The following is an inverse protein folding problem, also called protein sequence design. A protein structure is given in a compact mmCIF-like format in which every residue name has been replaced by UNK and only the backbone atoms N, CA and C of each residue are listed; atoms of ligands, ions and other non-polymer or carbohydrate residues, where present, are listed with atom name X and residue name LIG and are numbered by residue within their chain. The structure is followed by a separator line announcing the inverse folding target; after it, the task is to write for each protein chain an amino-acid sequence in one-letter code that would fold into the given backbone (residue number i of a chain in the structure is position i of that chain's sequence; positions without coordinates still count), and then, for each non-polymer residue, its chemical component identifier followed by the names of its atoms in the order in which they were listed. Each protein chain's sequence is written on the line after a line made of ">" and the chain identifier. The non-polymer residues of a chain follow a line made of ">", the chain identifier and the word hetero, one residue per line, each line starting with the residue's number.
data_IF_979778243042
#
_entry.id   IF_979778243042
#
_cell.length_a   1.000
_cell.length_b   1.000
_cell.length_c   1.000
_cell.angle_alpha   90.00
_cell.angle_beta   90.00
_cell.angle_gamma   90.00
#
_symmetry.space_group_name_H-M   'P 1'
#
loop_
_entity.id
_entity.type
_entity.pdbx_description
1 polymer ?
#
# COMPACT_ATOMS: atom_id res chain seq x y z
N UNK A 1 -16.83 5.08 9.84
CA UNK A 1 -16.54 4.72 8.24
C UNK A 1 -14.93 4.14 8.67
N UNK A 2 -14.37 2.96 8.40
CA UNK A 2 -12.82 2.30 8.53
C UNK A 2 -12.78 1.57 6.59
N UNK A 3 -11.91 2.47 5.85
CA UNK A 3 -11.31 2.11 4.63
C UNK A 3 -10.37 1.24 5.27
N UNK A 4 -9.56 -0.05 4.98
CA UNK A 4 -8.02 -0.58 5.18
C UNK A 4 -7.63 -0.62 3.44
N UNK A 5 -6.58 0.39 3.05
CA UNK A 5 -5.97 0.85 2.13
C UNK A 5 -4.63 -0.32 2.06
N UNK A 6 -4.58 -0.82 3.12
CA UNK A 6 -3.05 -1.71 2.76
C UNK A 6 -3.61 -3.30 3.05
N UNK A 7 -4.06 -4.30 2.01
CA UNK A 7 -4.08 -5.77 2.43
C UNK A 7 -3.70 -6.58 1.57
N UNK A 8 -3.76 -7.65 1.87
CA UNK A 8 -2.95 -9.29 0.22
C UNK A 8 -4.01 -10.14 0.26
N UNK A 9 -4.20 -10.57 -0.23
CA UNK A 9 -4.13 -12.01 -0.98
C UNK A 9 -3.39 -12.86 -1.15
N UNK A 10 -3.17 -14.28 -0.77
CA UNK A 10 -2.05 -15.25 -1.33
C UNK A 10 -3.25 -16.12 -2.26
N UNK A 11 -2.01 -16.44 -3.34
CA UNK A 11 -2.98 -17.40 -4.46
C UNK A 11 -3.86 -18.67 -3.43
N UNK A 12 -4.82 -18.85 -4.47
CA UNK A 12 -5.83 -19.78 -3.90
C UNK A 12 -5.18 -21.37 -3.78
N UNK A 13 -3.83 -21.78 -4.51
CA UNK A 13 -3.17 -23.15 -3.96
C UNK A 13 -2.40 -23.16 -3.04
N UNK A 14 -1.73 -21.52 -2.11
CA UNK A 14 -0.85 -21.68 -1.03
C UNK A 14 -1.67 -22.18 -0.25
N UNK A 15 -0.65 -22.85 1.16
CA UNK A 15 -0.89 -23.46 2.10
C UNK A 15 -1.84 -22.30 3.27
N UNK A 16 -0.93 -21.04 2.80
CA UNK A 16 -1.35 -20.25 3.92
C UNK A 16 -3.13 -19.14 2.85
N UNK A 17 -3.49 -20.02 2.08
CA UNK A 17 -4.59 -19.26 1.56
C UNK A 17 -5.73 -19.22 2.93
N UNK A 18 -6.41 -17.82 2.81
CA UNK A 18 -7.78 -17.29 3.48
C UNK A 18 -8.61 -17.40 2.79
N UNK A 19 -9.89 -17.73 2.89
CA UNK A 19 -10.98 -17.83 2.32
C UNK A 19 -11.61 -16.50 2.31
N UNK A 20 -12.32 -16.10 1.03
CA UNK A 20 -13.12 -14.57 1.36
C UNK A 20 -14.02 -14.43 1.89
N UNK A 21 -14.62 -15.24 2.97
CA UNK A 21 -15.92 -14.99 3.60
C UNK A 21 -15.00 -15.24 5.00
N UNK A 22 -13.92 -15.43 5.37
CA UNK A 22 -13.17 -15.00 6.76
C UNK A 22 -12.49 -13.54 6.49
N UNK A 23 -12.28 -12.71 5.12
CA UNK A 23 -12.07 -11.41 5.22
C UNK A 23 -13.54 -10.83 5.41
N UNK A 24 -14.21 -11.28 4.88
CA UNK A 24 -15.79 -10.19 5.25
C UNK A 24 -16.16 -10.15 6.47
N UNK A 25 -15.71 -11.65 7.08
CA UNK A 25 -16.37 -11.47 8.57
C UNK A 25 -15.57 -10.80 9.48
N UNK A 26 -13.92 -10.97 9.26
CA UNK A 26 -13.05 -9.85 9.87
C UNK A 26 -13.67 -7.99 9.44
N UNK A 27 -14.08 -7.91 8.43
CA UNK A 27 -14.38 -6.76 8.05
C UNK A 27 -15.75 -6.03 8.94
N UNK A 28 -16.29 -7.42 8.90
CA UNK A 28 -17.63 -6.87 9.34
C UNK A 28 -17.62 -6.73 11.04
N UNK A 29 -16.80 -7.56 11.52
CA UNK A 29 -16.49 -8.14 13.53
C UNK A 29 -15.77 -6.50 13.58
N UNK A 30 -15.35 -5.40 12.71
CA UNK A 30 -13.93 -4.88 13.19
C UNK A 30 -14.97 -3.41 12.24
N UNK A 31 -15.81 -3.28 11.96
CA UNK A 31 -16.61 -2.12 10.89
C UNK A 31 -16.00 -1.53 10.08
N UNK A 32 -15.04 -2.43 9.44
CA UNK A 32 -14.33 -2.38 8.07
C UNK A 32 -15.11 -2.24 6.87
N UNK A 33 -14.84 -1.10 6.72
CA UNK A 33 -16.28 -1.10 4.83
C UNK A 33 -16.05 -1.22 3.43
N UNK A 34 -14.67 -1.17 3.48
CA UNK A 34 -13.97 -1.58 2.42
C UNK A 34 -12.60 -1.97 2.45
N UNK A 35 -12.12 -2.92 1.39
CA UNK A 35 -10.64 -3.06 1.92
C UNK A 35 -9.94 -2.86 0.50
N UNK A 36 -8.70 -2.94 0.52
CA UNK A 36 -7.77 -2.34 -0.83
C UNK A 36 -7.07 -3.65 -1.01
N UNK A 37 -7.07 -4.69 -2.01
CA UNK A 37 -6.21 -5.55 -2.27
C UNK A 37 -5.27 -5.31 -2.82
N UNK A 38 -4.23 -5.10 -2.78
CA UNK A 38 -2.92 -5.23 -3.62
C UNK A 38 -2.32 -6.58 -4.03
N UNK A 39 -1.92 -5.74 -5.31
CA UNK A 39 -1.00 -6.85 -6.43
C UNK A 39 0.63 -7.22 -5.85
N UNK A 40 1.08 -8.00 -6.24
CA UNK A 40 1.98 -8.37 -5.86
C UNK A 40 3.04 -9.20 -7.55
N UNK A 41 4.17 -8.10 -7.79
CA UNK A 41 5.11 -8.40 -9.16
C UNK A 41 6.32 -8.20 -8.36
N UNK A 42 7.48 -9.19 -8.01
CA UNK A 42 8.67 -9.74 -8.01
C UNK A 42 9.87 -9.42 -8.96
N UNK A 43 8.99 -9.64 -10.39
CA UNK A 43 9.70 -9.92 -10.91
C UNK A 43 10.14 -11.24 -11.07
N UNK A 44 11.50 -11.68 -11.89
CA UNK A 44 12.14 -13.23 -11.49
C UNK A 44 12.39 -13.57 -10.24
N UNK A 45 12.13 -12.99 -9.62
CA UNK A 45 12.69 -13.33 -8.25
C UNK A 45 11.17 -14.02 -8.00
N UNK A 46 10.24 -13.34 -8.23
CA UNK A 46 8.64 -13.72 -7.89
C UNK A 46 8.51 -15.00 -8.97
N UNK A 47 8.64 -15.23 -9.90
CA UNK A 47 8.57 -16.12 -10.99
C UNK A 47 9.18 -17.64 -9.86
N UNK A 48 10.13 -17.30 -8.96
CA UNK A 48 11.11 -18.33 -8.86
C UNK A 48 10.73 -18.91 -7.96
N UNK A 49 9.87 -17.86 -7.09
CA UNK A 49 9.87 -18.15 -5.59
C UNK A 49 7.70 -18.57 -5.71
N UNK A 50 7.25 -18.48 -6.79
CA UNK A 50 5.37 -18.61 -7.05
C UNK A 50 5.30 -17.51 -6.01
N UNK A 51 5.44 -16.05 -6.13
CA UNK A 51 5.42 -15.24 -5.47
C UNK A 51 5.00 -14.29 -5.12
N UNK A 52 4.44 -14.22 -7.08
CA UNK A 52 3.79 -13.02 -8.38
C UNK A 52 2.53 -13.50 -7.63
N UNK A 53 1.14 -12.70 -7.47
CA UNK A 53 -0.25 -12.62 -7.86
C UNK A 53 -0.54 -12.25 -9.34
N UNK A 54 -1.10 -12.93 -9.56
CA UNK A 54 -1.83 -13.01 -10.94
C UNK A 54 -2.96 -11.33 -10.58
N UNK A 55 -3.09 -10.51 -11.85
CA UNK A 55 -4.02 -9.73 -11.72
C UNK A 55 -5.74 -10.56 -11.64
N UNK A 56 -5.85 -11.26 -12.52
CA UNK A 56 -7.03 -12.15 -12.60
C UNK A 56 -7.80 -12.36 -10.90
N UNK A 57 -6.42 -12.98 -9.96
CA UNK A 57 -6.74 -13.55 -8.99
C UNK A 57 -7.65 -12.60 -8.19
N UNK A 58 -7.04 -11.06 -8.26
CA UNK A 58 -7.41 -10.03 -7.58
C UNK A 58 -8.65 -9.47 -8.00
N UNK A 59 -8.46 -9.57 -9.20
CA UNK A 59 -10.34 -8.94 -10.16
C UNK A 59 -11.24 -9.95 -9.45
N UNK A 60 -11.14 -11.65 -9.69
CA UNK A 60 -12.08 -12.59 -9.07
C UNK A 60 -12.35 -12.60 -7.63
N UNK A 61 -11.36 -11.79 -7.25
CA UNK A 61 -11.59 -11.84 -5.71
C UNK A 61 -12.44 -10.67 -5.25
N UNK A 62 -12.03 -9.66 -5.82
CA UNK A 62 -12.93 -7.65 -6.06
C UNK A 62 -14.59 -8.20 -6.58
N UNK A 63 -14.40 -8.70 -7.69
CA UNK A 63 -16.15 -9.01 -8.10
C UNK A 63 -16.65 -9.79 -7.51
N UNK A 64 -16.14 -10.61 -6.73
CA UNK A 64 -17.62 -11.38 -5.61
C UNK A 64 -17.90 -10.32 -4.97
N UNK A 65 -17.50 -9.47 -4.30
CA UNK A 65 -17.85 -8.47 -3.46
C UNK A 65 -17.30 -6.90 -4.01
N UNK A 66 -18.14 -6.07 -4.96
CA UNK A 66 -17.57 -4.97 -5.26
C UNK A 66 -17.28 -3.79 -4.82
N UNK A 67 -18.24 -3.92 -3.70
CA UNK A 67 -18.86 -3.04 -2.23
C UNK A 67 -18.20 -3.14 -1.48
N UNK A 68 -17.31 -4.51 -1.33
CA UNK A 68 -16.15 -4.49 -0.19
C UNK A 68 -14.91 -4.48 -0.68
N UNK A 69 -14.72 -4.78 -1.91
CA UNK A 69 -12.98 -4.62 -1.93
C UNK A 69 -12.89 -3.67 -3.19
N UNK A 70 -11.64 -3.39 -3.12
CA UNK A 70 -10.73 -2.54 -4.32
C UNK A 70 -9.32 -3.11 -4.56
N UNK A 71 -9.43 -3.30 -5.73
CA UNK A 71 -8.13 -4.29 -6.25
C UNK A 71 -6.82 -3.37 -6.72
N UNK A 72 -5.61 -3.34 -7.11
CA UNK A 72 -4.66 -2.79 -7.47
C UNK A 72 -3.87 -3.82 -8.16
N UNK A 73 -3.39 -2.87 -9.25
CA UNK A 73 -2.37 -4.01 -10.15
C UNK A 73 -1.07 -3.92 -9.56
N UNK A 74 -0.25 -4.83 -10.14
CA UNK A 74 1.42 -4.39 -9.82
C UNK A 74 2.42 -4.30 -11.71
N UNK A 75 3.44 -3.61 -10.93
CA UNK A 75 4.54 -3.42 -11.93
C UNK A 75 5.82 -3.82 -11.32
N UNK A 76 6.91 -4.35 -12.43
CA UNK A 76 8.07 -4.62 -12.15
C UNK A 76 8.83 -4.06 -13.04
N UNK A 77 10.46 -3.45 -12.83
CA UNK A 77 10.74 -3.58 -14.00
C UNK A 77 11.76 -4.30 -14.61
N UNK A 78 11.63 -5.55 -14.31
CA UNK A 78 12.28 -6.65 -15.07
C UNK A 78 11.17 -6.71 -16.20
N UNK A 79 10.18 -6.82 -16.13
CA UNK A 79 9.01 -6.63 -16.97
C UNK A 79 9.60 -5.82 -18.04
N UNK A 80 9.46 -5.87 -19.33
CA UNK A 80 9.34 -4.74 -20.54
C UNK A 80 8.59 -3.73 -20.52
N UNK A 81 8.64 -3.07 -20.87
CA UNK A 81 7.97 -1.71 -20.97
C UNK A 81 6.69 -1.96 -21.27
N UNK A 82 6.24 -2.96 -22.33
CA UNK A 82 5.10 -2.87 -23.14
C UNK A 82 4.62 -4.24 -22.11
N UNK A 83 5.14 -5.03 -21.69
CA UNK A 83 4.37 -5.48 -20.60
C UNK A 83 3.53 -5.10 -19.75
N UNK A 84 4.36 -4.52 -19.01
CA UNK A 84 4.05 -3.22 -17.55
C UNK A 84 2.84 -2.69 -18.44
N UNK A 85 2.76 -2.00 -19.65
CA UNK A 85 1.96 -0.83 -19.84
C UNK A 85 0.58 -1.80 -20.68
N UNK A 86 0.62 -3.03 -20.96
CA UNK A 86 -0.14 -3.49 -21.10
C UNK A 86 -1.38 -4.60 -20.44
N UNK A 87 -0.22 -4.80 -18.89
CA UNK A 87 -0.79 -5.42 -18.18
C UNK A 87 -1.61 -4.12 -17.32
N UNK A 88 -1.52 -3.05 -17.24
CA UNK A 88 -2.26 -1.82 -16.66
C UNK A 88 -3.01 -1.41 -17.15
N UNK A 89 -3.08 -1.16 -18.73
CA UNK A 89 -4.34 -1.06 -19.28
C UNK A 89 -5.81 -1.83 -19.09
N UNK A 90 -4.85 -3.01 -19.30
CA UNK A 90 -5.74 -4.46 -18.99
C UNK A 90 -6.57 -4.57 -17.95
N UNK A 91 -5.78 -4.21 -16.89
CA UNK A 91 -6.05 -4.46 -14.94
C UNK A 91 -7.43 -3.59 -14.76
N UNK A 92 -7.33 -2.07 -15.37
CA UNK A 92 -7.99 -0.95 -15.18
C UNK A 92 -9.48 -1.33 -16.28
N UNK A 93 -8.98 -1.50 -17.80
CA UNK A 93 -10.18 -1.34 -18.07
C UNK A 93 -10.97 -2.41 -18.57
N UNK A 94 -10.49 -3.72 -17.85
CA UNK A 94 -11.28 -5.11 -18.50
C UNK A 94 -11.44 -5.54 -17.09
N UNK A 95 -10.48 -5.61 -15.89
CA UNK A 95 -10.45 -5.84 -14.17
C UNK A 95 -10.86 -5.55 -13.63
N UNK A 96 -11.33 -3.47 -13.84
CA UNK A 96 -11.51 -2.90 -12.83
C UNK A 96 -10.91 -2.40 -11.95
N UNK A 97 -9.17 -3.05 -12.22
CA UNK A 97 -8.51 -2.52 -10.65
C UNK A 97 -8.46 -1.52 -11.04
N UNK A 98 -7.97 -0.27 -9.52
CA UNK A 98 -7.69 0.68 -9.52
C UNK A 98 -6.63 1.58 -8.85
N UNK A 99 -5.41 1.32 -8.90
CA UNK A 99 -4.18 1.22 -8.37
C UNK A 99 -3.08 0.22 -9.04
N UNK A 100 -1.95 0.77 -8.64
CA UNK A 100 -1.25 0.38 -8.80
C UNK A 100 -0.15 0.07 -7.62
N UNK A 101 0.63 -1.28 -7.06
CA UNK A 101 1.47 -1.63 -6.14
C UNK A 101 2.70 -1.70 -6.97
N UNK A 102 3.75 -1.15 -6.24
CA UNK A 102 5.18 -1.19 -6.60
C UNK A 102 5.97 -2.19 -5.44
N UNK A 103 6.88 -3.18 -5.73
CA UNK A 103 7.74 -3.91 -4.49
C UNK A 103 9.28 -3.94 -4.84
N UNK A 104 9.94 -2.42 -4.66
CA UNK A 104 11.02 -2.30 -4.43
C UNK A 104 12.54 -2.85 -4.19
N UNK A 105 12.19 -3.71 -2.90
CA UNK A 105 12.60 -4.38 -2.05
C UNK A 105 12.88 -6.06 -2.69
N UNK A 106 12.27 -5.98 -3.99
CA UNK A 106 12.33 -7.28 -5.36
C UNK A 106 14.15 -6.71 -5.91
N UNK A 107 14.61 -5.54 -5.62
CA UNK A 107 15.71 -5.48 -6.16
C UNK A 107 16.03 -4.07 -6.89
N UNK A 108 15.36 -3.26 -6.58
CA UNK A 108 15.43 -2.00 -7.38
C UNK A 108 14.84 -0.98 -6.71
N UNK A 109 15.33 0.31 -6.95
CA UNK A 109 15.24 1.51 -6.44
C UNK A 109 13.35 2.17 -6.97
N UNK A 110 12.81 2.76 -6.40
CA UNK A 110 11.87 3.74 -6.64
C UNK A 110 12.10 4.30 -7.76
N UNK A 111 13.15 5.26 -7.62
CA UNK A 111 13.49 5.98 -9.25
C UNK A 111 14.04 5.77 -10.03
N UNK A 112 14.09 4.24 -10.12
CA UNK A 112 14.50 3.31 -11.52
C UNK A 112 13.66 3.67 -13.07
N UNK A 113 14.50 4.40 -13.89
CA UNK A 113 14.06 4.69 -15.29
C UNK A 113 13.14 3.86 -16.06
N UNK A 114 13.43 2.58 -15.79
CA UNK A 114 12.56 1.61 -16.45
C UNK A 114 10.68 1.69 -15.83
N UNK A 115 10.54 2.51 -14.96
CA UNK A 115 9.36 1.97 -14.07
C UNK A 115 8.57 3.36 -14.70
N UNK A 116 9.36 4.76 -15.13
CA UNK A 116 8.91 6.05 -15.18
C UNK A 116 7.64 5.78 -16.54
N UNK A 117 7.78 4.84 -17.69
CA UNK A 117 6.58 5.16 -18.48
C UNK A 117 5.54 4.20 -17.61
N UNK A 118 5.56 3.91 -16.93
CA UNK A 118 4.50 3.39 -15.54
C UNK A 118 4.01 4.94 -15.01
N UNK A 119 4.89 5.45 -14.21
CA UNK A 119 4.58 6.30 -13.72
C UNK A 119 3.86 7.41 -14.41
N UNK A 120 4.07 7.57 -15.94
CA UNK A 120 3.50 8.50 -16.78
C UNK A 120 2.04 8.05 -16.89
N UNK A 121 1.74 6.74 -17.38
CA UNK A 121 0.55 5.82 -17.46
C UNK A 121 -0.33 6.30 -16.05
N UNK A 122 0.44 6.02 -15.12
CA UNK A 122 -0.54 6.18 -13.34
C UNK A 122 -1.17 7.38 -13.56
N UNK A 123 -0.18 8.13 -13.81
CA UNK A 123 -0.72 9.99 -13.90
C UNK A 123 -1.78 10.23 -15.00
N UNK A 124 -1.41 9.51 -16.33
CA UNK A 124 -2.57 9.87 -17.05
C UNK A 124 -3.83 9.07 -17.31
N UNK A 125 -3.92 8.04 -15.80
CA UNK A 125 -5.03 7.40 -15.97
C UNK A 125 -5.62 7.87 -14.10
N UNK A 126 -4.70 8.66 -14.05
CA UNK A 126 -5.11 8.85 -12.40
C UNK A 126 -5.18 8.24 -10.83
N UNK A 127 -4.58 7.05 -11.30
CA UNK A 127 -4.18 5.79 -10.68
C UNK A 127 -3.20 6.68 -9.68
N UNK A 128 -3.31 6.13 -8.17
CA UNK A 128 -2.84 5.90 -7.13
C UNK A 128 -1.49 4.82 -7.36
N UNK A 129 -0.11 4.95 -6.62
CA UNK A 129 0.83 4.38 -6.62
C UNK A 129 1.58 4.08 -6.06
N UNK A 130 1.17 2.85 -5.15
CA UNK A 130 1.66 2.41 -3.13
C UNK A 130 3.16 1.69 -3.59
N UNK A 131 4.05 2.39 -3.41
CA UNK A 131 5.58 1.83 -3.05
C UNK A 131 5.75 1.00 -1.43
N UNK A 132 6.06 -0.19 -1.98
CA UNK A 132 6.67 -0.77 -0.39
C UNK A 132 7.69 -0.20 0.00
N UNK A 133 7.92 0.16 1.02
CA UNK A 133 8.74 1.08 1.46
C UNK A 133 9.27 0.52 3.22
N UNK A 134 10.14 0.68 3.63
CA UNK A 134 10.53 0.56 5.48
C UNK A 134 11.10 -1.09 5.39
N UNK A 135 10.44 -1.42 5.98
CA UNK A 135 10.53 -3.20 6.53
C UNK A 135 10.80 -4.04 5.07
N UNK A 136 11.05 -5.03 5.15
CA UNK A 136 10.31 -6.08 3.65
C UNK A 136 9.79 -6.93 4.13
N UNK A 137 9.34 -7.44 3.32
CA UNK A 137 8.26 -8.66 3.31
C UNK A 137 9.31 -10.06 2.95
N UNK A 138 8.94 -11.15 3.92
CA UNK A 138 9.54 -12.22 4.23
C UNK A 138 9.69 -13.35 3.02
N UNK A 139 10.34 -12.50 2.15
CA UNK A 139 10.70 -13.31 0.62
C UNK A 139 11.58 -13.55 0.13
N UNK A 140 12.23 -14.35 -0.36
CA UNK A 140 13.88 -14.85 -0.13
C UNK A 140 13.88 -13.77 -1.32
N UNK A 141 15.90 -13.42 -1.22
CA UNK A 141 16.06 -13.02 -2.35
C UNK A 141 15.65 -11.42 -1.79
N UNK A 142 14.79 -10.95 -1.54
CA UNK A 142 14.41 -9.05 -1.12
C UNK A 142 15.39 -8.65 -0.49
N UNK A 143 15.35 -7.57 -0.63
CA UNK A 143 16.55 -6.67 0.05
C UNK A 143 16.21 -5.37 0.56
N UNK A 144 16.23 -5.06 1.87
CA UNK A 144 15.76 -3.72 2.45
C UNK A 144 16.01 -2.47 2.22
N UNK A 145 17.88 -2.49 1.75
CA UNK A 145 18.04 -0.87 0.82
C UNK A 145 17.46 -0.68 -0.03
N UNK A 146 16.78 -1.32 -0.94
CA UNK A 146 15.40 -0.72 -1.76
C UNK A 146 14.00 -0.49 -1.20
N UNK A 147 14.03 -0.37 0.11
CA UNK A 147 12.92 0.60 0.78
C UNK A 147 13.06 1.22 1.21
N UNK A 148 13.92 2.37 1.10
CA UNK A 148 14.26 3.65 1.73
C UNK A 148 12.91 4.34 1.14
N UNK A 149 12.26 5.72 1.62
CA UNK A 149 12.18 6.19 1.08
C UNK A 149 12.22 7.22 -0.09
N UNK A 150 13.26 7.66 1.01
CA UNK A 150 13.90 9.01 0.05
C UNK A 150 14.58 8.88 -1.40
N UNK A 151 14.17 7.52 -2.19
CA UNK A 151 14.47 7.44 -3.65
C UNK A 151 12.72 7.97 -4.19
N UNK A 152 12.16 8.11 -3.50
CA UNK A 152 10.76 8.73 -4.16
C UNK A 152 10.95 10.34 -4.18
N UNK A 153 11.81 10.77 -3.76
CA UNK A 153 12.23 12.32 -4.27
C UNK A 153 12.35 12.70 -5.33
N UNK A 154 12.95 11.90 -5.92
CA UNK A 154 12.96 11.57 -7.56
C UNK A 154 11.66 11.87 -8.32
N UNK A 155 10.87 10.62 -7.91
CA UNK A 155 9.54 10.79 -8.45
C UNK A 155 8.40 11.34 -8.52
N UNK A 156 9.14 12.22 -7.03
CA UNK A 156 7.71 13.48 -6.32
C UNK A 156 7.98 14.22 -7.22
N UNK A 157 9.41 14.63 -7.91
CA UNK A 157 9.76 15.63 -8.60
C UNK A 157 9.83 15.92 -10.12
N UNK A 158 9.85 14.44 -10.62
CA UNK A 158 9.59 13.94 -11.98
C UNK A 158 8.29 13.93 -12.70
N UNK A 159 7.27 13.55 -11.69
CA UNK A 159 5.78 12.90 -11.43
C UNK A 159 4.73 13.95 -10.41
N UNK A 160 4.53 15.21 -10.59
CA UNK A 160 4.24 16.14 -9.36
C UNK A 160 2.65 15.41 -9.37
N UNK A 161 2.20 15.52 -10.26
CA UNK A 161 0.43 14.91 -10.39
C UNK A 161 0.38 13.53 -9.83
N UNK A 162 1.03 12.85 -9.78
CA UNK A 162 0.63 11.25 -9.67
C UNK A 162 0.89 10.95 -7.83
N UNK A 163 -0.48 10.46 -7.78
CA UNK A 163 -0.54 9.91 -6.30
C UNK A 163 0.39 9.14 -6.10
N UNK A 164 1.37 9.09 -4.92
CA UNK A 164 2.25 8.40 -4.39
C UNK A 164 1.86 8.04 -2.72
N UNK A 165 2.08 6.73 -2.27
CA UNK A 165 1.36 6.10 -1.03
C UNK A 165 2.63 5.12 -1.05
N UNK A 166 3.29 5.80 0.29
CA UNK A 166 4.18 5.64 0.96
C UNK A 166 3.86 4.29 2.07
N UNK A 167 4.45 3.03 2.07
CA UNK A 167 3.56 1.93 2.88
C UNK A 167 4.45 1.62 3.96
N UNK A 168 3.45 1.69 5.39
CA UNK A 168 4.43 1.62 6.39
C UNK A 168 5.16 2.53 6.78
N UNK A 169 4.57 3.76 6.51
CA UNK A 169 5.12 5.11 6.85
C UNK A 169 6.16 5.37 6.94
N UNK A 170 7.25 3.97 5.75
CA UNK A 170 8.51 4.32 5.23
C UNK A 170 9.34 3.69 6.38
N UNK A 171 8.98 3.04 7.85
CA UNK A 171 9.62 2.50 9.13
C UNK A 171 10.79 1.33 8.62
N UNK A 172 11.94 1.85 9.36
CA UNK A 172 12.21 2.47 10.18
C UNK A 172 12.61 3.77 9.88
N UNK A 173 12.94 4.34 8.14
CA UNK A 173 13.25 5.97 7.98
C UNK A 173 12.26 6.66 7.51
N UNK A 174 11.34 7.06 8.92
CA UNK A 174 10.16 7.97 8.96
C UNK A 174 10.07 9.37 8.62
N UNK A 175 11.74 9.75 9.09
CA UNK A 175 11.87 11.24 8.85
C UNK A 175 12.25 10.98 7.40
N UNK A 176 13.02 10.07 6.27
CA UNK A 176 12.47 10.53 4.97
C UNK A 176 11.23 10.03 4.53
N UNK A 177 10.22 9.83 5.19
CA UNK A 177 9.11 9.45 4.44
C UNK A 177 8.35 11.39 4.56
N UNK A 178 8.66 12.07 5.94
CA UNK A 178 8.41 13.55 6.13
C UNK A 178 8.99 13.96 5.12
N UNK A 179 10.41 13.88 4.77
CA UNK A 179 10.99 15.03 4.02
C UNK A 179 10.20 14.86 2.50
N UNK A 180 9.96 14.00 1.96
CA UNK A 180 9.35 13.05 0.96
C UNK A 180 7.93 13.87 0.66
N UNK A 181 7.33 14.19 1.36
CA UNK A 181 6.09 14.00 1.21
C UNK A 181 5.82 15.70 1.93
N UNK A 182 7.18 16.60 2.79
CA UNK A 182 7.30 17.66 2.78
C UNK A 182 6.94 18.96 2.25
N UNK A 183 7.39 18.73 0.73
CA UNK A 183 6.93 19.62 -0.32
C UNK A 183 6.36 19.24 -1.52
N UNK A 184 5.64 17.78 -1.37
CA UNK A 184 4.89 17.23 -2.56
C UNK A 184 3.75 16.84 -1.80
N UNK A 185 2.53 17.40 -2.12
CA UNK A 185 1.22 17.45 -1.87
C UNK A 185 0.20 16.31 -2.39
N UNK A 186 0.89 15.56 -2.96
CA UNK A 186 0.22 14.07 -3.92
C UNK A 186 0.84 13.12 -2.93
N UNK A 187 1.56 13.41 -1.86
CA UNK A 187 2.40 11.95 -0.97
C UNK A 187 1.17 11.68 -0.07
N UNK A 188 1.12 11.15 0.11
CA UNK A 188 0.15 9.81 1.55
C UNK A 188 1.22 8.63 1.81
N UNK A 189 1.10 8.39 3.60
CA UNK A 189 1.19 7.50 3.43
C UNK A 189 0.57 6.60 4.57
N UNK A 190 0.53 5.28 4.79
CA UNK A 190 -0.06 4.02 5.27
C UNK A 190 0.80 3.92 6.38
N UNK A 191 0.37 3.42 7.50
CA UNK A 191 0.44 3.08 8.97
C UNK A 191 0.18 1.59 9.13
N UNK A 192 0.10 0.56 8.08
CA UNK A 192 -0.10 -0.77 8.45
C UNK A 192 2.19 -1.63 8.41
N UNK A 193 1.33 -2.39 9.37
CA UNK A 193 2.36 -3.11 10.21
C UNK A 193 3.23 -2.79 11.38
N UNK A 194 2.90 -1.08 11.50
CA UNK A 194 4.10 -0.79 12.67
C UNK A 194 2.94 -1.45 14.18
N UNK A 195 2.00 -1.82 14.22
CA UNK A 195 1.71 -2.64 15.55
C UNK A 195 2.29 -3.86 15.63
N UNK A 196 2.61 -4.71 14.38
CA UNK A 196 3.57 -6.08 14.14
C UNK A 196 4.86 -5.77 14.58
N UNK A 197 5.22 -4.76 14.05
CA UNK A 197 6.55 -4.29 14.58
C UNK A 197 7.18 -4.24 15.70
N UNK A 198 6.04 -3.01 16.46
CA UNK A 198 6.41 -3.49 18.08
C UNK A 198 5.76 -4.52 18.95
N UNK A 199 5.08 -5.92 17.88
CA UNK A 199 5.54 -7.27 18.71
C UNK A 199 6.87 -8.00 18.49
N UNK A 200 7.73 -7.76 17.14
CA UNK A 200 8.86 -7.66 16.86
C UNK A 200 9.99 -7.34 17.64
N UNK A 201 10.00 -5.97 17.52
CA UNK A 201 11.28 -5.34 18.18
C UNK A 201 11.16 -5.41 19.73
N UNK A 202 9.55 -5.23 20.65
CA UNK A 202 9.62 -5.01 22.01
C UNK A 202 9.51 -3.66 22.12
N UNK A 203 9.77 -2.58 21.79
CA UNK A 203 9.51 -1.33 21.91
C UNK A 203 8.52 -0.98 20.88
N UNK A 204 7.79 0.76 21.40
CA UNK A 204 6.95 1.13 20.82
C UNK A 204 7.41 1.87 19.06
N UNK A 205 6.47 1.69 18.60
CA UNK A 205 6.55 1.89 16.84
C UNK A 205 5.46 2.95 16.15
N UNK A 206 4.58 2.22 16.81
CA UNK A 206 3.56 2.64 16.36
C UNK A 206 2.70 4.33 16.31
N UNK A 207 2.67 4.96 17.63
CA UNK A 207 2.71 5.52 18.48
C UNK A 207 3.68 7.53 18.29
N UNK A 208 4.74 7.03 18.32
CA UNK A 208 5.94 7.86 17.56
C UNK A 208 5.82 7.99 16.06
N UNK A 209 5.73 7.05 15.39
CA UNK A 209 5.43 7.06 13.61
C UNK A 209 4.07 7.87 13.91
N UNK A 210 3.20 7.79 14.42
CA UNK A 210 2.02 8.04 14.01
C UNK A 210 1.86 9.83 14.43
N UNK A 211 2.32 9.97 15.71
CA UNK A 211 2.52 11.46 15.88
C UNK A 211 3.58 12.32 15.04
N UNK A 212 4.62 11.58 14.25
CA UNK A 212 5.62 12.62 13.46
C UNK A 212 4.93 12.82 12.58
N UNK A 213 4.40 11.83 11.77
CA UNK A 213 3.57 11.83 10.48
C UNK A 213 2.28 13.17 10.57
N UNK A 214 1.50 12.81 11.52
CA UNK A 214 0.45 13.91 11.50
C UNK A 214 1.03 15.19 12.29
N UNK A 215 2.24 15.25 13.25
CA UNK A 215 2.46 16.40 13.68
C UNK A 215 3.25 17.27 12.00
N UNK A 216 3.76 16.66 10.84
CA UNK A 216 4.57 17.46 10.18
C UNK A 216 3.72 17.92 8.87
N UNK A 217 2.49 16.66 8.39
CA UNK A 217 1.71 16.88 7.58
C UNK A 217 0.24 16.82 7.62
N UNK A 218 0.05 16.59 8.73
CA UNK A 218 -1.51 16.66 9.33
C UNK A 218 -1.97 15.10 8.62
N UNK A 219 -3.06 14.98 9.40
CA UNK A 219 -3.72 13.66 9.55
C UNK A 219 -4.78 13.69 8.27
N UNK A 220 -4.02 14.37 7.67
CA UNK A 220 -5.03 14.37 5.56
C UNK A 220 -4.39 13.92 5.17
N UNK A 221 -3.11 13.44 5.36
CA UNK A 221 -2.32 12.93 4.56
C UNK A 221 -1.62 11.27 4.99
N UNK A 222 -2.58 10.97 6.00
CA UNK A 222 -2.25 9.52 6.53
C UNK A 222 -3.49 9.13 6.67
N UNK A 223 -3.18 7.17 5.99
CA UNK A 223 -4.16 6.20 5.68
C UNK A 223 -4.01 5.06 6.76
N UNK A 224 -5.40 4.97 6.91
CA UNK A 224 -5.58 3.48 7.41
C UNK A 224 -5.21 2.36 6.44
N UNK A 225 -4.21 1.27 6.77
CA UNK A 225 -4.25 -0.23 7.05
C UNK A 225 -3.27 -1.06 7.29
N UNK A 226 -3.52 -2.27 7.50
CA UNK A 226 -3.48 -2.97 8.34
C UNK A 226 -2.39 -4.17 7.85
N UNK A 227 -2.19 -4.65 6.37
CA UNK A 227 -1.00 -5.38 5.87
C UNK A 227 -1.59 -6.70 6.47
N UNK A 228 -2.53 -7.30 6.56
CA UNK A 228 -3.52 -8.21 7.07
C UNK A 228 -3.97 -8.45 7.64
N UNK A 229 -5.11 -9.37 7.38
CA UNK A 229 -6.60 -9.56 8.74
C UNK A 229 -6.60 -9.46 9.91
N UNK A 230 -5.32 -10.07 10.08
CA UNK A 230 -4.96 -10.56 11.62
C UNK A 230 -4.29 -9.28 11.82
N UNK A 231 -3.84 -8.45 11.78
CA UNK A 231 -3.42 -6.67 12.67
C UNK A 231 -4.52 -5.88 12.38
N UNK A 232 -5.60 -6.08 12.11
CA UNK A 232 -6.54 -4.98 11.86
C UNK A 232 -7.30 -4.73 13.24
N UNK A 233 -7.34 -5.37 14.29
CA UNK A 233 -8.00 -5.15 15.17
C UNK A 233 -7.29 -4.19 15.91
N UNK A 234 -5.86 -4.43 16.25
CA UNK A 234 -4.66 -3.63 16.75
C UNK A 234 -4.44 -2.28 16.18
N UNK A 235 -4.10 -2.62 14.95
CA UNK A 235 -4.12 -0.85 14.02
C UNK A 235 -5.54 -0.13 14.59
N UNK A 236 -6.80 -0.51 14.70
CA UNK A 236 -8.05 0.37 15.08
C UNK A 236 -7.78 0.82 16.55
N UNK A 237 -7.66 -0.17 17.18
CA UNK A 237 -6.85 -0.08 19.12
C UNK A 237 -6.11 1.33 18.83
N UNK A 238 -4.91 0.89 17.87
CA UNK A 238 -3.80 1.89 18.03
C UNK A 238 -4.22 3.22 17.96
N UNK A 239 -5.02 3.59 16.44
CA UNK A 239 -5.72 4.97 16.07
C UNK A 239 -6.86 5.41 17.14
N UNK A 240 -7.10 4.29 17.54
CA UNK A 240 -8.58 5.18 18.51
C UNK A 240 -7.82 5.72 19.99
N UNK A 241 -6.99 5.02 20.58
CA UNK A 241 -5.82 5.52 21.75
C UNK A 241 -4.82 6.42 21.58
N UNK A 242 -4.63 6.75 20.33
CA UNK A 242 -3.56 7.93 20.12
C UNK A 242 -4.40 9.60 20.45
N UNK A 243 -3.94 9.98 21.60
CA UNK A 243 -4.74 10.66 22.39
C UNK A 243 -4.48 12.43 21.85
N UNK A 244 -3.04 12.29 21.19
CA UNK A 244 -2.96 13.82 20.42
C UNK A 244 -3.75 13.77 19.03
N UNK A 245 -4.28 13.08 18.84
CA UNK A 245 -5.54 12.93 17.63
C UNK A 245 -7.29 13.57 18.23
N UNK A 246 -7.68 14.51 17.31
CA UNK A 246 -8.79 15.06 17.92
C UNK A 246 -9.85 13.59 16.95
N UNK A 247 -10.91 13.53 17.45
CA UNK A 247 -11.86 12.42 16.52
C UNK A 247 -11.87 13.31 14.76
N UNK A 248 -12.29 14.43 14.74
CA UNK A 248 -11.97 14.78 13.25
C UNK A 248 -10.53 13.93 12.60
N UNK A 249 -9.66 14.42 12.99
CA UNK A 249 -7.88 13.43 12.53
C UNK A 249 -8.27 12.05 12.26
N UNK A 250 -8.32 11.28 13.49
CA UNK A 250 -9.22 10.04 13.20
C UNK A 250 -9.95 9.45 11.84
N UNK A 251 -11.32 10.04 12.22
CA UNK A 251 -12.00 9.69 10.98
C UNK A 251 -11.26 10.19 9.51
N UNK A 252 -10.78 10.94 9.21
CA UNK A 252 -9.71 10.78 8.23
C UNK A 252 -8.66 9.80 8.15
N UNK A 253 -8.04 9.65 9.07
CA UNK A 253 -7.19 7.90 9.16
C UNK A 253 -7.95 7.37 8.57
N UNK A 254 -9.18 6.99 9.26
CA UNK A 254 -9.83 5.63 9.31
C UNK A 254 -10.27 5.30 7.86
N UNK A 255 -10.61 6.74 6.89
CA UNK A 255 -11.21 6.27 5.71
C UNK A 255 -11.30 7.91 5.19
N UNK A 256 -11.81 8.79 5.77
CA UNK A 256 -11.95 10.19 4.83
C UNK A 256 -11.23 10.31 3.61
N UNK A 257 -9.81 9.74 3.93
CA UNK A 257 -8.90 10.22 3.32
C UNK A 257 -8.11 9.06 2.18
N UNK A 258 -8.77 8.24 1.90
CA UNK A 258 -9.09 6.74 1.50
C UNK A 258 -9.61 7.24 0.77
N UNK A 259 -11.20 7.47 1.11
CA UNK A 259 -12.17 7.74 0.41
C UNK A 259 -12.16 8.75 -0.90
N UNK A 260 -11.18 9.80 -0.57
CA UNK A 260 -10.88 11.13 -1.56
C UNK A 260 -10.17 10.53 -2.42
N UNK A 261 -8.78 10.30 -1.63
CA UNK A 261 -7.92 9.40 -2.75
C UNK A 261 -8.12 8.42 -3.62
N UNK A 262 -8.93 7.87 -3.27
CA UNK A 262 -9.65 6.40 -4.31
C UNK A 262 -10.91 7.21 -5.01
N UNK A 263 -11.73 8.26 -4.93
CA UNK A 263 -12.39 8.79 -5.37
C UNK A 263 -14.36 7.83 -4.92
N UNK A 264 -14.50 7.46 -4.35
CA UNK A 264 -15.58 6.24 -4.37
C UNK A 264 -16.32 6.86 -2.74
#
# INVERSE_FOLDING_TARGET
>A
MIIDSHNHIVVKNSPFYIDQDEYLKMMDDFGVEKMVILGKDYGKLGDQAQSNLPDEEIADFVKAHPDRFIGFTAAHPDRTEKDNLERIERAVNDLGLQGIKINPHAGFYPNDARLYPVYEKATELGLPVMFHTGIKAPVEGTRVKYCQPIYLDDVTVDFPDMIIIIAHAGYPWVEETILVGLYAGNVYADISTLTQIEGVMGFEVMMPTLRKLTSSWGAQRVLFGSDGIFNVEDTIKAVKRADFLSESDKEKIFGENARKLLKI
#
